data_IF_570878450492
#
_entry.id   IF_570878450492
#
_cell.length_a   1.000
_cell.length_b   1.000
_cell.length_c   1.000
_cell.angle_alpha   90.00
_cell.angle_beta   90.00
_cell.angle_gamma   90.00
#
_symmetry.space_group_name_H-M   'P 1'
#
loop_
_entity.id
_entity.type
_entity.pdbx_description
1 polymer ?
#
# COMPACT_ATOMS: atom_id res chain seq x y z
N UNK A 1 1.30 4.94 -27.45
CA UNK A 1 1.11 4.64 -27.18
C UNK A 1 0.88 4.21 -26.92
N UNK A 2 0.63 4.02 -26.76
CA UNK A 2 0.13 3.51 -26.22
C UNK A 2 -0.04 2.91 -26.12
N UNK A 3 -0.26 2.62 -25.51
CA UNK A 3 -0.82 1.83 -25.33
C UNK A 3 -1.86 1.09 -25.35
N UNK A 4 -1.45 0.86 -25.70
CA UNK A 4 -2.92 0.52 -25.58
C UNK A 4 -2.58 -0.61 -24.86
N UNK A 5 -2.48 -0.76 -24.38
CA UNK A 5 -2.55 -1.63 -24.43
C UNK A 5 -4.00 -1.53 -23.29
N UNK A 6 -4.64 -1.51 -23.23
CA UNK A 6 -5.61 -1.32 -22.78
C UNK A 6 -6.58 -2.45 -22.22
N UNK A 7 -5.99 -3.12 -23.07
CA UNK A 7 -6.80 -4.90 -23.29
C UNK A 7 -5.97 -5.80 -22.13
N UNK A 8 -6.60 -6.04 -21.25
CA UNK A 8 -5.95 -6.33 -19.92
C UNK A 8 -5.20 -5.87 -19.15
N UNK A 9 -5.90 -4.31 -19.16
CA UNK A 9 -5.43 -3.10 -18.39
C UNK A 9 -5.41 -3.92 -17.10
N UNK A 10 -4.37 -3.69 -16.30
CA UNK A 10 -4.45 -4.27 -14.81
C UNK A 10 -5.36 -3.56 -14.16
N UNK A 11 -5.63 -3.43 -12.74
CA UNK A 11 -6.93 -2.61 -11.71
C UNK A 11 -5.70 -1.89 -11.75
N UNK A 12 -4.47 -1.67 -11.08
CA UNK A 12 -3.70 -0.98 -10.47
C UNK A 12 -2.29 -0.13 -11.24
N UNK A 13 -1.92 0.80 -10.50
CA UNK A 13 -0.66 1.21 -11.47
C UNK A 13 0.61 -0.01 -11.38
N UNK A 14 0.88 -0.40 -12.30
CA UNK A 14 1.72 -1.36 -12.47
C UNK A 14 3.43 -0.70 -11.64
N UNK A 15 3.67 0.50 -12.67
CA UNK A 15 4.78 1.12 -12.15
C UNK A 15 4.76 1.82 -10.57
N UNK A 16 3.96 1.90 -10.20
CA UNK A 16 4.31 2.02 -9.02
C UNK A 16 4.22 0.71 -7.98
N UNK A 17 4.01 -0.41 -8.57
CA UNK A 17 3.64 -1.98 -8.04
C UNK A 17 5.13 -2.35 -8.03
N UNK A 18 6.05 -1.81 -9.33
CA UNK A 18 7.49 -2.02 -9.35
C UNK A 18 8.24 -1.40 -8.64
N UNK A 19 8.21 0.20 -8.21
CA UNK A 19 8.71 1.26 -7.59
C UNK A 19 8.50 0.36 -5.94
N UNK A 20 7.26 0.00 -5.38
CA UNK A 20 7.36 -0.70 -4.19
C UNK A 20 8.20 -2.41 -4.08
N UNK A 21 7.97 -2.68 -4.88
CA UNK A 21 8.47 -4.10 -5.02
C UNK A 21 9.60 -3.73 -5.27
N UNK A 22 10.51 -2.88 -5.59
CA UNK A 22 12.25 -2.76 -5.03
C UNK A 22 12.34 -2.20 -3.97
N UNK A 23 11.66 -1.44 -2.91
CA UNK A 23 11.67 -1.21 -1.75
C UNK A 23 11.82 -1.86 -0.87
N UNK A 24 10.74 -3.12 -1.01
CA UNK A 24 10.19 -4.05 -0.18
C UNK A 24 11.14 -5.36 0.23
N UNK A 25 11.95 -5.87 -0.37
CA UNK A 25 12.92 -6.97 -0.78
C UNK A 25 12.45 -8.32 -1.02
N UNK A 26 13.14 -9.03 -1.06
CA UNK A 26 13.13 -10.46 -1.23
C UNK A 26 12.15 -10.91 -0.47
N UNK A 27 11.77 -11.10 0.79
CA UNK A 27 11.31 -11.99 1.77
C UNK A 27 9.14 -11.55 1.39
N UNK A 28 9.04 -10.55 0.62
CA UNK A 28 7.75 -10.06 0.29
C UNK A 28 6.86 -11.16 -0.40
N UNK A 29 5.96 -11.51 -0.22
CA UNK A 29 5.00 -12.04 -1.41
C UNK A 29 3.82 -11.14 -2.08
N UNK A 30 3.33 -11.11 -3.15
CA UNK A 30 2.31 -10.80 -3.80
C UNK A 30 1.12 -11.10 -3.90
N UNK A 31 0.01 -10.87 -3.46
CA UNK A 31 -1.31 -11.18 -3.61
C UNK A 31 -2.17 -10.40 -4.09
N UNK A 32 -3.55 -10.47 -5.29
CA UNK A 32 -4.01 -9.26 -5.71
C UNK A 32 -5.02 -9.25 -4.41
N UNK A 33 -5.98 -7.95 -4.29
CA UNK A 33 -6.77 -7.71 -2.90
C UNK A 33 -7.16 -6.48 -3.41
N UNK A 34 -8.13 -6.40 -3.00
CA UNK A 34 -9.00 -4.89 -2.84
C UNK A 34 -8.73 -4.11 -4.22
N UNK A 35 -8.86 -4.86 -5.57
CA UNK A 35 -8.84 -4.64 -6.82
C UNK A 35 -7.32 -3.70 -7.05
N UNK A 36 -6.71 -4.22 -5.96
CA UNK A 36 -4.69 -3.89 -6.27
C UNK A 36 -3.68 -4.67 -6.22
N UNK A 37 -2.73 -4.35 -6.20
CA UNK A 37 -1.54 -5.51 -5.68
C UNK A 37 -1.23 -5.32 -4.34
N UNK A 38 -1.39 -6.38 -3.14
CA UNK A 38 -0.78 -6.19 -2.19
C UNK A 38 0.52 -6.97 -2.15
N UNK A 39 0.97 -6.05 -1.02
CA UNK A 39 2.98 -7.05 -1.00
C UNK A 39 2.83 -7.17 1.02
N UNK A 40 2.84 -8.59 0.91
CA UNK A 40 3.01 -9.10 1.92
C UNK A 40 4.15 -10.00 3.10
N UNK A 41 3.97 -9.19 4.15
CA UNK A 41 5.21 -9.79 4.77
C UNK A 41 4.82 -11.07 6.14
N UNK A 42 5.49 -11.98 5.89
CA UNK A 42 4.59 -13.13 6.74
C UNK A 42 3.15 -13.32 6.42
N UNK A 43 2.29 -12.97 5.24
CA UNK A 43 1.19 -13.13 5.03
C UNK A 43 0.73 -12.24 5.55
N UNK A 44 1.07 -11.56 6.49
CA UNK A 44 0.51 -9.61 6.63
C UNK A 44 0.78 -9.02 5.85
N UNK A 45 -0.90 -7.88 5.34
CA UNK A 45 -0.29 -7.10 4.20
C UNK A 45 0.91 -5.53 4.94
N UNK A 46 1.47 -5.48 3.84
CA UNK A 46 2.51 -4.15 4.50
C UNK A 46 1.63 -2.60 3.20
N UNK A 47 1.95 -3.21 2.55
CA UNK A 47 1.32 -2.07 1.24
C UNK A 47 0.67 -2.57 0.37
N UNK A 48 -0.07 -2.10 -0.45
CA UNK A 48 -0.63 -2.63 -1.87
C UNK A 48 -1.05 -1.19 -3.08
N UNK A 49 -0.53 -1.63 -3.64
CA UNK A 49 -0.85 -0.48 -4.94
C UNK A 49 -2.32 -0.82 -5.30
N UNK A 50 -3.49 0.46 -4.78
CA UNK A 50 -4.31 0.86 -5.32
C UNK A 50 -5.30 0.41 -6.40
N UNK A 51 -5.93 -0.03 -6.08
CA UNK A 51 -6.99 -0.13 -7.92
C UNK A 51 -7.72 1.34 -8.12
N UNK A 52 -7.64 2.13 -7.17
CA UNK A 52 -8.08 3.41 -6.98
C UNK A 52 -6.79 4.34 -7.87
N UNK A 53 -6.06 3.86 -7.42
CA UNK A 53 -4.95 4.94 -7.60
C UNK A 53 -3.76 5.55 -6.29
N UNK A 54 -2.67 5.77 -6.44
CA UNK A 54 -1.89 5.79 -5.26
C UNK A 54 -1.84 4.27 -4.46
N UNK A 55 -1.60 4.58 -3.11
CA UNK A 55 -1.43 2.66 -1.96
C UNK A 55 -2.28 2.98 -1.01
N UNK A 56 -2.38 1.59 -0.55
CA UNK A 56 -2.67 1.21 0.64
C UNK A 56 -1.63 0.86 1.39
N UNK A 57 -1.44 1.70 2.74
CA UNK A 57 -0.79 1.32 3.62
C UNK A 57 -1.19 0.50 4.78
N UNK A 58 -0.61 -0.45 5.51
CA UNK A 58 -1.42 -0.95 6.78
C UNK A 58 0.05 -0.26 8.09
N UNK A 59 -0.65 0.47 9.06
CA UNK A 59 0.28 0.79 10.33
C UNK A 59 -0.01 0.49 11.11
N UNK A 60 0.37 0.78 12.21
CA UNK A 60 0.44 0.47 13.65
C UNK A 60 -1.08 1.41 13.92
N UNK A 61 -2.50 0.92 14.57
CA UNK A 61 -3.38 1.72 14.72
C UNK A 61 -2.94 2.65 15.65
N UNK A 62 -1.81 2.50 16.53
CA UNK A 62 -1.65 3.30 17.63
C UNK A 62 -1.54 5.01 16.60
N UNK A 63 -0.57 4.88 15.67
CA UNK A 63 -0.42 6.03 15.16
C UNK A 63 -1.00 6.62 13.96
N UNK A 64 -1.65 5.75 13.99
CA UNK A 64 -3.18 5.75 12.29
C UNK A 64 -3.37 7.76 12.71
N UNK A 65 -3.77 7.60 14.14
CA UNK A 65 -4.42 9.32 14.27
C UNK A 65 -3.43 10.36 14.01
N UNK A 66 -2.35 9.90 14.45
CA UNK A 66 -0.92 10.80 14.32
C UNK A 66 -0.44 10.78 12.94
N UNK A 67 -0.58 10.32 11.73
CA UNK A 67 -0.13 9.65 10.45
C UNK A 67 -1.05 10.64 9.81
N UNK A 68 -2.44 10.51 10.23
CA UNK A 68 -3.51 11.19 9.37
C UNK A 68 -3.48 12.81 9.70
N UNK A 69 -3.18 13.18 10.61
CA UNK A 69 -2.96 14.68 11.37
C UNK A 69 -1.41 14.99 10.53
N UNK A 70 -0.62 14.52 10.31
CA UNK A 70 0.37 15.11 9.62
C UNK A 70 0.74 14.62 8.20
N UNK A 71 0.09 13.97 7.57
CA UNK A 71 0.28 13.83 6.39
C UNK A 71 -1.19 13.90 5.53
N UNK A 72 -0.62 13.83 4.22
CA UNK A 72 -1.97 14.19 3.29
C UNK A 72 -2.83 12.41 3.62
N UNK A 73 -2.46 11.77 3.96
CA UNK A 73 -3.05 10.33 3.96
C UNK A 73 -4.70 10.19 4.55
N UNK A 74 -5.76 9.44 3.91
CA UNK A 74 -6.96 9.17 4.48
C UNK A 74 -7.38 7.98 5.14
N UNK A 75 -8.35 8.09 6.24
CA UNK A 75 -8.45 6.50 6.65
C UNK A 75 -9.22 5.75 5.68
N UNK A 76 -8.37 4.63 5.30
CA UNK A 76 -9.59 3.71 4.42
C UNK A 76 -11.04 3.15 5.31
N UNK A 77 -11.77 3.34 4.06
CA UNK A 77 -12.94 2.79 4.38
C UNK A 77 -13.72 1.63 3.87
N UNK A 78 -14.67 1.04 4.55
CA UNK A 78 -15.15 -0.38 3.89
C UNK A 78 -16.17 -0.35 4.61
N UNK A 79 -17.20 -0.39 3.91
CA UNK A 79 -18.51 -1.22 4.11
C UNK A 79 -19.09 0.73 4.82
N UNK A 80 -18.62 1.53 5.18
CA UNK A 80 -18.77 3.09 5.63
C UNK A 80 -18.34 2.98 6.76
N UNK A 81 -17.46 2.14 7.21
CA UNK A 81 -16.86 2.33 8.45
C UNK A 81 -15.09 2.14 8.06
N UNK A 82 -14.62 3.58 9.02
CA UNK A 82 -13.26 3.94 8.60
C UNK A 82 -12.30 2.27 9.34
N UNK A 83 -11.75 1.62 8.66
CA UNK A 83 -10.63 0.95 8.93
C UNK A 83 -9.24 1.50 9.91
N UNK A 84 -9.39 1.46 11.17
CA UNK A 84 -8.41 1.88 11.93
C UNK A 84 -6.94 0.88 11.41
N UNK A 85 -5.81 1.69 11.28
CA UNK A 85 -4.28 1.01 10.98
C UNK A 85 -4.45 1.30 9.40
N UNK A 86 -5.63 1.01 8.99
CA UNK A 86 -5.72 1.21 6.91
C UNK A 86 -5.72 2.46 6.32
N UNK A 87 -4.79 3.14 5.69
CA UNK A 87 -4.40 4.50 5.59
C UNK A 87 -4.28 4.81 3.56
N UNK A 88 -5.40 5.77 3.35
CA UNK A 88 -5.20 5.73 1.91
C UNK A 88 -3.96 6.92 1.70
N UNK A 89 -3.13 6.68 0.84
CA UNK A 89 -1.82 7.88 -0.04
C UNK A 89 -2.41 7.97 -1.53
N UNK A 90 -2.73 9.03 -1.80
CA UNK A 90 -2.69 9.57 -3.19
C UNK A 90 -1.46 9.17 -3.68
N UNK A 91 -2.02 9.17 -5.34
CA UNK A 91 -0.33 9.02 -6.02
C UNK A 91 0.71 9.89 -6.22
N UNK A 92 0.39 11.52 -6.07
CA UNK A 92 1.04 12.25 -5.76
C UNK A 92 1.54 12.62 -4.43
N UNK A 93 1.24 12.14 -3.37
CA UNK A 93 2.22 11.82 -2.12
C UNK A 93 2.96 10.99 -2.14
N UNK A 94 2.94 9.66 -3.38
CA UNK A 94 4.09 9.16 -3.14
C UNK A 94 5.22 9.36 -4.91
N UNK A 95 4.64 10.05 -4.98
CA UNK A 95 5.56 10.79 -6.10
C UNK A 95 7.21 10.22 -6.14
N UNK A 96 7.67 10.68 -4.96
CA UNK A 96 8.90 11.01 -5.10
C UNK A 96 9.33 9.36 -4.38
N UNK A 97 10.69 8.93 -4.23
CA UNK A 97 11.18 7.82 -3.80
C UNK A 97 11.54 7.93 -2.36
N UNK A 98 11.38 9.06 -1.69
CA UNK A 98 11.21 9.26 -0.24
C UNK A 98 10.25 9.14 0.40
N UNK A 99 8.98 9.67 -0.35
CA UNK A 99 7.69 9.20 0.04
C UNK A 99 7.08 8.32 0.22
N UNK A 100 7.79 7.10 -0.66
CA UNK A 100 6.81 6.01 -0.87
C UNK A 100 7.57 4.95 -0.53
N UNK A 101 8.82 5.47 0.09
CA UNK A 101 9.92 4.17 1.23
C UNK A 101 9.42 4.76 2.39
N UNK A 102 9.54 6.02 2.78
CA UNK A 102 8.28 6.14 4.22
C UNK A 102 7.22 5.49 4.37
N UNK A 103 6.48 5.19 3.24
CA UNK A 103 4.90 4.33 3.38
C UNK A 103 5.47 3.06 3.58
N UNK A 104 6.12 2.72 2.55
CA UNK A 104 6.28 1.27 2.90
C UNK A 104 7.16 0.38 4.31
N UNK A 105 8.33 1.50 4.16
CA UNK A 105 8.66 0.77 5.62
C UNK A 105 7.71 0.90 6.97
N UNK A 106 6.81 2.11 7.12
CA UNK A 106 5.90 1.83 7.95
C UNK A 106 5.21 0.67 7.84
N UNK A 107 4.54 0.34 6.76
CA UNK A 107 3.72 -0.88 6.27
C UNK A 107 4.67 -1.78 6.65
N UNK A 108 5.90 -2.51 6.39
CA UNK A 108 6.50 -3.33 6.35
C UNK A 108 7.19 -3.48 7.81
N UNK A 109 7.24 -2.36 8.37
CA UNK A 109 7.80 -3.10 10.15
C UNK A 109 6.64 -3.36 10.31
N UNK A 110 5.60 -2.90 10.44
CA UNK A 110 4.24 -2.86 10.77
C UNK A 110 3.81 -4.74 10.87
N UNK A 111 4.01 -4.65 9.60
CA UNK A 111 3.91 -6.00 8.93
C UNK A 111 4.64 -7.18 9.79
N UNK A 112 5.64 -6.71 9.85
CA UNK A 112 7.22 -7.77 10.60
C UNK A 112 6.96 -7.87 12.15
N UNK A 113 5.67 -6.80 12.89
CA UNK A 113 5.84 -7.19 14.47
C UNK A 113 4.37 -7.82 14.59
N UNK A 114 3.96 -8.41 13.26
CA UNK A 114 2.52 -9.09 13.61
C UNK A 114 3.47 -11.07 13.29
N UNK A 115 2.22 -11.72 14.33
CA UNK A 115 2.74 -13.30 13.95
C UNK A 115 2.40 -13.08 12.60
N UNK A 116 3.34 -14.07 12.04
CA UNK A 116 2.75 -14.49 10.30
C UNK A 116 1.60 -15.31 10.31
N UNK A 117 0.90 -14.91 9.18
CA UNK A 117 -0.16 -15.82 9.03
C UNK A 117 0.53 -17.11 7.93
N UNK A 118 -0.41 -18.14 8.26
CA UNK A 118 -0.19 -20.00 7.52
C UNK A 118 -1.62 -19.70 7.02
#
# INVERSE_FOLDING_TARGET
>A
MRRCRTIGAVPYDEQLADRIRELVGPEVTEKKMFGGLAFLVGGNMAVAASGQGGILARVDPAESDELLANTNARPMEMRGRQMQGWLRVDAEDVRTKRQLEKWVELGTSFARSLPAKR
#
